data_IF_415346257069
#
_entry.id   IF_415346257069
#
_cell.length_a   1.000
_cell.length_b   1.000
_cell.length_c   1.000
_cell.angle_alpha   90.00
_cell.angle_beta   90.00
_cell.angle_gamma   90.00
#
_symmetry.space_group_name_H-M   'P 1'
#
loop_
_entity.id
_entity.type
_entity.pdbx_description
1 polymer ?
#
# COMPACT_ATOMS: atom_id res chain seq x y z
N UNK A 1 17.19 16.17 5.31
CA UNK A 1 17.93 17.26 4.20
C UNK A 1 15.98 17.36 3.15
N UNK A 2 15.55 16.31 2.92
CA UNK A 2 14.40 16.80 2.09
C UNK A 2 13.23 17.90 2.54
N UNK A 3 13.09 17.83 3.81
CA UNK A 3 12.23 18.30 4.35
C UNK A 3 12.83 20.33 4.49
N UNK A 4 13.78 20.49 4.46
CA UNK A 4 14.49 22.02 4.72
C UNK A 4 14.35 22.24 3.25
N UNK A 5 14.47 21.72 1.84
CA UNK A 5 14.42 22.18 1.04
C UNK A 5 12.88 22.28 0.08
N UNK A 6 12.06 21.32 0.50
CA UNK A 6 10.28 22.26 0.74
C UNK A 6 10.40 23.15 1.91
N UNK A 7 11.05 22.87 2.76
CA UNK A 7 10.79 24.44 3.82
C UNK A 7 11.16 25.55 3.03
N UNK A 8 11.81 25.85 2.71
CA UNK A 8 12.82 26.96 2.10
C UNK A 8 12.19 27.65 1.05
N UNK A 9 11.27 26.12 0.03
CA UNK A 9 10.86 26.73 -1.05
C UNK A 9 8.74 27.28 -0.64
N UNK A 10 8.90 26.78 0.51
CA UNK A 10 7.16 27.11 1.14
C UNK A 10 7.53 28.93 1.99
N UNK A 11 8.09 28.54 2.84
CA UNK A 11 8.48 29.51 3.32
C UNK A 11 8.83 30.88 2.78
N UNK A 12 9.88 30.47 1.59
CA UNK A 12 10.36 31.93 1.23
C UNK A 12 9.26 32.24 -0.26
N UNK A 13 8.24 31.49 -0.32
CA UNK A 13 7.26 31.25 -1.28
C UNK A 13 6.25 32.37 -0.12
N UNK A 14 6.62 32.19 1.32
CA UNK A 14 5.30 33.25 1.91
C UNK A 14 5.83 34.40 2.62
N UNK A 15 6.77 34.58 2.40
CA UNK A 15 8.01 35.74 2.34
C UNK A 15 8.02 36.72 1.11
N UNK A 16 7.62 35.74 -0.37
CA UNK A 16 7.80 36.66 -1.68
C UNK A 16 6.44 37.07 -1.71
N UNK A 17 5.47 36.26 -1.23
CA UNK A 17 4.18 37.09 -1.25
C UNK A 17 3.73 38.28 -1.13
N UNK A 18 4.48 38.24 0.30
CA UNK A 18 4.13 39.83 0.96
C UNK A 18 4.50 40.92 0.17
N UNK A 19 4.98 40.42 -0.79
CA UNK A 19 5.74 42.21 -1.65
C UNK A 19 4.20 42.86 -2.49
N UNK A 20 2.93 42.12 -2.31
CA UNK A 20 1.85 42.60 -3.67
C UNK A 20 1.11 43.33 -2.14
N UNK A 21 0.66 42.72 -0.93
CA UNK A 21 -0.52 43.97 -0.08
C UNK A 21 -0.43 44.83 0.59
N UNK A 22 0.97 44.97 0.81
CA UNK A 22 0.93 45.86 1.87
C UNK A 22 2.04 46.61 1.83
N UNK A 23 2.07 48.25 2.52
CA UNK A 23 3.07 49.20 2.57
C UNK A 23 3.88 49.36 3.70
N UNK A 24 4.18 48.09 3.96
CA UNK A 24 5.50 47.85 4.77
C UNK A 24 6.09 47.02 4.50
N UNK A 25 5.90 46.80 2.97
CA UNK A 25 6.59 45.57 2.08
C UNK A 25 7.72 46.31 1.54
N UNK A 26 8.13 47.43 1.38
CA UNK A 26 9.04 48.53 0.48
C UNK A 26 10.38 48.19 1.06
N UNK A 27 10.25 47.47 2.18
CA UNK A 27 12.04 47.43 3.38
C UNK A 27 12.86 46.01 2.86
N UNK A 28 12.10 45.01 2.47
CA UNK A 28 12.72 44.08 1.58
C UNK A 28 13.64 44.06 1.22
N UNK A 29 14.50 45.36 0.27
CA UNK A 29 15.27 44.94 -0.77
C UNK A 29 16.42 45.85 -0.42
N UNK A 30 16.77 46.17 1.29
CA UNK A 30 17.71 46.79 1.94
C UNK A 30 18.00 46.32 2.97
N UNK A 31 17.99 44.63 3.21
CA UNK A 31 18.51 43.83 4.20
C UNK A 31 20.00 44.22 4.21
N UNK A 32 21.12 44.19 4.82
CA UNK A 32 22.35 44.44 5.01
C UNK A 32 22.75 42.96 4.78
N UNK A 33 23.60 42.76 3.65
CA UNK A 33 24.43 40.93 3.08
C UNK A 33 24.97 40.06 4.25
N UNK A 34 24.83 40.74 5.34
CA UNK A 34 25.88 39.56 6.30
C UNK A 34 25.30 40.82 7.56
N UNK A 35 24.64 39.99 8.34
CA UNK A 35 23.77 40.45 10.00
C UNK A 35 24.05 39.47 10.73
N UNK A 36 24.86 39.71 11.98
CA UNK A 36 25.73 39.04 13.30
C UNK A 36 24.41 39.36 14.29
N UNK A 37 24.38 38.21 15.40
CA UNK A 37 23.37 38.46 16.62
C UNK A 37 24.13 40.06 17.20
N UNK A 38 25.41 40.62 16.89
CA UNK A 38 25.92 41.35 17.85
C UNK A 38 25.08 42.88 17.49
N UNK A 39 24.71 42.59 16.25
CA UNK A 39 24.11 43.70 15.63
C UNK A 39 22.55 44.05 16.19
N UNK A 40 21.69 42.59 16.36
CA UNK A 40 20.30 42.50 16.74
C UNK A 40 20.25 43.06 18.24
N UNK A 41 21.56 42.54 19.03
CA UNK A 41 22.17 42.86 20.49
C UNK A 41 21.92 44.06 20.79
N UNK A 42 22.70 44.94 19.93
CA UNK A 42 22.95 46.63 19.76
C UNK A 42 21.54 47.29 19.70
N UNK A 43 20.64 46.63 18.63
CA UNK A 43 19.38 47.38 18.61
C UNK A 43 17.97 46.56 18.42
N UNK A 44 18.02 45.67 19.90
CA UNK A 44 16.96 44.37 19.48
C UNK A 44 15.41 45.25 19.24
N UNK A 45 14.88 46.27 19.39
CA UNK A 45 13.66 46.76 19.37
C UNK A 45 13.92 47.26 17.90
N UNK A 46 14.70 46.98 16.60
CA UNK A 46 14.85 47.25 15.20
C UNK A 46 14.01 46.13 14.66
N UNK A 47 12.69 46.24 14.46
CA UNK A 47 11.80 45.36 13.67
C UNK A 47 12.01 45.04 12.14
N UNK A 48 12.88 45.97 11.31
CA UNK A 48 13.13 45.66 10.22
C UNK A 48 14.92 45.12 10.10
N UNK A 49 15.46 45.39 10.70
CA UNK A 49 16.54 44.48 11.29
C UNK A 49 16.46 43.52 11.91
N UNK A 50 15.29 42.94 13.07
CA UNK A 50 14.94 41.30 13.38
C UNK A 50 14.30 40.49 12.14
N UNK A 51 13.38 41.18 11.41
CA UNK A 51 12.58 40.54 9.99
C UNK A 51 14.25 40.09 9.03
N UNK A 52 14.66 41.37 8.95
CA UNK A 52 16.21 40.93 7.87
C UNK A 52 16.80 39.75 8.16
N UNK A 53 17.35 39.43 9.96
CA UNK A 53 17.90 38.34 10.64
C UNK A 53 17.47 36.94 10.35
N UNK A 54 15.91 37.20 10.41
CA UNK A 54 14.84 35.90 10.49
C UNK A 54 15.30 35.22 9.41
N UNK A 55 14.86 36.29 8.36
CA UNK A 55 15.02 35.91 6.52
C UNK A 55 16.45 35.01 6.42
N UNK A 56 17.40 35.95 6.45
CA UNK A 56 18.80 34.98 6.93
C UNK A 56 18.77 33.39 7.27
N UNK A 57 18.08 33.75 8.53
CA UNK A 57 18.46 32.30 9.61
C UNK A 57 17.43 31.41 8.47
N UNK A 58 16.71 31.90 8.56
CA UNK A 58 15.53 30.82 7.22
C UNK A 58 16.24 29.99 6.05
N UNK A 59 16.94 30.83 5.56
CA UNK A 59 17.76 31.00 3.83
C UNK A 59 18.82 29.99 4.23
N UNK A 60 19.52 29.80 5.38
CA UNK A 60 20.60 29.00 6.12
C UNK A 60 19.84 28.04 6.33
N UNK A 61 18.77 27.44 6.65
CA UNK A 61 18.29 26.84 7.25
C UNK A 61 18.30 26.57 8.65
N UNK A 62 18.74 27.73 8.84
CA UNK A 62 19.13 27.46 10.40
C UNK A 62 17.89 28.02 11.79
N UNK A 63 16.96 26.77 11.89
CA UNK A 63 15.28 26.92 12.41
C UNK A 63 15.64 27.46 14.31
N UNK A 64 16.58 26.22 14.52
CA UNK A 64 16.97 26.68 16.08
C UNK A 64 17.03 28.49 16.35
N UNK A 65 18.09 28.97 15.50
CA UNK A 65 18.18 30.46 15.28
C UNK A 65 17.00 31.14 15.29
N UNK A 66 16.51 30.53 14.21
CA UNK A 66 15.12 31.39 13.79
C UNK A 66 14.08 31.55 15.00
N UNK A 67 13.75 30.30 15.52
CA UNK A 67 12.91 30.68 16.58
C UNK A 67 12.83 32.04 17.64
N UNK A 68 13.75 32.46 17.92
CA UNK A 68 13.94 32.95 19.09
C UNK A 68 14.07 34.70 18.73
N UNK A 69 14.04 34.98 17.23
CA UNK A 69 14.37 36.29 16.46
C UNK A 69 12.79 36.26 16.43
N UNK A 70 11.66 35.24 15.91
CA UNK A 70 10.59 35.48 15.46
C UNK A 70 9.82 35.48 16.91
N UNK A 71 10.14 35.25 18.21
CA UNK A 71 10.04 35.37 19.20
C UNK A 71 9.86 36.61 19.55
N UNK A 72 11.32 37.08 19.46
CA UNK A 72 11.23 38.81 19.31
C UNK A 72 10.27 40.03 18.73
N UNK A 73 9.93 39.60 17.84
CA UNK A 73 9.28 40.21 16.69
C UNK A 73 7.84 39.90 16.96
N UNK A 74 7.29 39.11 17.51
CA UNK A 74 6.44 38.97 18.23
C UNK A 74 5.67 39.63 19.68
N UNK A 75 7.40 39.50 20.42
CA UNK A 75 6.91 40.96 21.73
C UNK A 75 6.77 42.61 21.42
N UNK A 76 7.68 42.64 20.24
CA UNK A 76 7.56 43.96 19.48
C UNK A 76 6.25 44.04 19.15
N UNK A 77 5.26 43.16 18.34
CA UNK A 77 4.26 43.22 18.00
C UNK A 77 3.21 41.83 17.64
N UNK A 78 2.84 41.94 19.17
CA UNK A 78 1.99 40.62 19.36
C UNK A 78 0.98 40.47 18.46
N UNK A 79 0.40 41.33 17.53
CA UNK A 79 -0.94 41.04 16.55
C UNK A 79 -0.49 40.96 15.19
N UNK A 80 0.83 40.86 14.97
CA UNK A 80 1.44 40.60 13.83
C UNK A 80 1.29 39.41 13.38
N UNK A 81 0.02 38.72 12.28
CA UNK A 81 -0.53 37.17 12.01
C UNK A 81 0.52 36.75 11.34
N UNK A 82 1.10 37.45 10.82
CA UNK A 82 2.48 36.92 9.73
C UNK A 82 3.66 36.31 10.13
N UNK A 83 4.27 37.02 11.25
CA UNK A 83 5.13 36.59 12.32
C UNK A 83 4.72 35.33 12.99
N UNK A 84 3.00 35.28 13.29
CA UNK A 84 2.70 34.27 14.07
C UNK A 84 2.69 32.94 13.44
N UNK A 85 2.38 33.37 12.15
CA UNK A 85 2.46 32.23 11.37
C UNK A 85 3.85 31.49 10.89
N UNK A 86 4.75 32.44 10.45
CA UNK A 86 6.01 31.95 10.64
C UNK A 86 6.80 31.32 11.90
N UNK A 87 6.37 31.74 12.55
CA UNK A 87 6.76 30.91 14.09
C UNK A 87 6.30 29.70 14.75
N UNK A 88 4.96 29.52 14.02
CA UNK A 88 4.09 28.31 14.26
C UNK A 88 4.68 27.63 13.15
N UNK A 89 5.18 28.04 11.82
CA UNK A 89 5.69 27.32 10.46
C UNK A 89 7.08 26.67 11.04
N UNK A 90 8.02 27.14 12.14
CA UNK A 90 8.69 26.98 12.61
C UNK A 90 9.12 26.31 14.16
N UNK A 91 8.00 25.98 14.81
CA UNK A 91 7.48 25.09 15.95
C UNK A 91 7.64 23.70 14.83
N UNK A 92 6.30 23.87 14.02
CA UNK A 92 6.03 22.26 13.09
C UNK A 92 7.51 21.85 12.88
N UNK A 93 8.14 22.22 11.86
CA UNK A 93 9.18 21.67 11.50
C UNK A 93 10.13 21.47 12.57
N UNK A 94 10.69 21.59 13.49
CA UNK A 94 10.82 21.87 14.84
C UNK A 94 10.85 20.31 15.68
N UNK A 95 9.47 19.35 15.56
CA UNK A 95 8.72 18.58 15.70
C UNK A 95 7.85 19.46 17.28
N UNK A 96 8.17 20.35 17.55
CA UNK A 96 7.03 20.81 18.64
C UNK A 96 5.33 21.63 18.08
N UNK A 97 5.03 20.24 17.96
CA UNK A 97 3.59 19.88 17.63
C UNK A 97 2.26 20.60 18.11
N UNK A 98 2.32 20.83 19.29
CA UNK A 98 1.28 20.83 20.37
C UNK A 98 1.92 22.38 20.59
N UNK A 99 2.85 23.30 20.41
CA UNK A 99 2.79 24.36 20.05
C UNK A 99 2.86 25.09 19.30
N UNK A 100 2.96 24.54 18.25
CA UNK A 100 2.57 24.84 16.65
C UNK A 100 1.09 24.80 16.58
N UNK A 101 0.24 23.91 17.16
CA UNK A 101 -1.21 23.67 16.66
C UNK A 101 -1.80 25.24 17.50
N UNK A 102 -1.09 25.14 19.08
CA UNK A 102 -1.67 26.18 19.60
C UNK A 102 -1.46 28.09 18.59
N UNK A 103 -0.56 28.20 18.38
CA UNK A 103 0.01 29.15 17.29
C UNK A 103 -1.12 29.52 16.18
N UNK A 104 -1.12 28.58 15.45
CA UNK A 104 -2.11 28.12 14.11
C UNK A 104 -3.51 28.54 14.57
N UNK A 105 -4.34 28.10 15.51
CA UNK A 105 -5.74 27.65 16.21
C UNK A 105 -5.33 29.56 16.38
N UNK A 106 -4.54 29.78 17.23
CA UNK A 106 -4.34 31.58 18.00
C UNK A 106 -5.14 32.43 16.38
N UNK A 107 -4.16 32.26 15.43
CA UNK A 107 -3.67 33.09 14.20
C UNK A 107 -5.29 32.72 13.10
N UNK A 108 -5.64 31.47 13.49
CA UNK A 108 -7.12 31.39 12.77
C UNK A 108 -8.21 31.88 13.65
N UNK A 109 -8.06 32.50 15.15
CA UNK A 109 -9.44 33.11 15.68
C UNK A 109 -9.11 34.39 15.13
N UNK A 110 -8.15 35.00 14.09
CA UNK A 110 -8.25 36.40 13.66
C UNK A 110 -8.84 36.41 12.08
N UNK A 111 -9.19 37.76 11.58
CA UNK A 111 -9.21 37.51 10.22
C UNK A 111 -7.64 38.06 9.56
N UNK A 112 -8.11 36.89 8.33
CA UNK A 112 -6.70 36.36 7.38
C UNK A 112 -7.02 36.94 6.18
N UNK A 113 -5.49 37.36 4.96
CA UNK A 113 -5.99 36.88 4.16
C UNK A 113 -6.11 35.57 3.53
N UNK A 114 -6.88 34.97 2.43
CA UNK A 114 -7.69 33.74 1.91
C UNK A 114 -6.36 32.81 1.75
N UNK A 115 -5.38 33.53 1.58
CA UNK A 115 -3.94 32.81 1.16
C UNK A 115 -3.46 32.25 2.47
N UNK A 116 -3.16 32.80 3.21
CA UNK A 116 -2.88 33.00 4.44
C UNK A 116 -3.85 31.57 5.76
N UNK A 117 -5.06 31.99 5.48
CA UNK A 117 -6.27 30.79 6.15
C UNK A 117 -5.89 29.50 5.47
N UNK A 118 -5.73 29.69 4.03
CA UNK A 118 -5.70 28.16 3.65
C UNK A 118 -3.93 27.36 4.01
N UNK A 119 -3.38 28.64 3.88
CA UNK A 119 -1.70 27.65 4.82
C UNK A 119 -2.00 27.21 6.06
N UNK A 120 -2.95 28.01 6.69
CA UNK A 120 -3.17 27.35 8.38
C UNK A 120 -3.76 26.53 9.06
N UNK A 121 -4.86 26.32 7.86
CA UNK A 121 -5.60 25.05 7.85
C UNK A 121 -4.87 24.39 6.89
N UNK A 122 -4.39 24.18 6.28
CA UNK A 122 -2.97 23.22 5.79
C UNK A 122 -2.08 22.06 6.53
N UNK A 123 -1.69 23.41 7.50
CA UNK A 123 -0.65 22.86 8.89
C UNK A 123 -1.78 22.28 9.73
N UNK A 124 -2.97 22.95 10.41
CA UNK A 124 -3.46 21.96 10.96
C UNK A 124 -4.04 20.84 10.98
N UNK A 125 -4.63 20.25 9.29
CA UNK A 125 -4.83 19.55 8.95
C UNK A 125 -3.61 18.24 9.22
N UNK A 126 -2.37 18.31 8.57
CA UNK A 126 -1.35 17.92 8.85
C UNK A 126 -0.87 17.51 10.70
N UNK A 127 -0.82 18.80 11.23
CA UNK A 127 -0.90 18.39 12.70
C UNK A 127 -1.88 17.54 13.39
N UNK A 128 -3.43 17.42 12.96
CA UNK A 128 -4.41 16.54 13.03
C UNK A 128 -3.97 15.09 12.23
N UNK A 129 -3.84 14.87 11.26
CA UNK A 129 -3.19 13.18 10.38
C UNK A 129 -2.22 12.91 11.23
N UNK A 130 -0.81 13.63 11.90
CA UNK A 130 0.17 13.38 13.04
C UNK A 130 -0.56 13.29 14.33
N UNK A 131 -1.68 13.20 14.55
CA UNK A 131 -2.13 13.28 16.17
C UNK A 131 -3.22 12.04 16.17
N UNK A 132 -3.56 11.74 14.66
CA UNK A 132 -4.26 10.37 14.52
C UNK A 132 -3.62 9.20 14.85
N UNK A 133 -4.10 8.51 15.99
CA UNK A 133 -3.20 6.88 16.34
C UNK A 133 -4.25 6.02 15.16
N UNK A 134 -5.06 5.92 14.56
CA UNK A 134 -6.07 5.51 13.69
C UNK A 134 -5.88 5.68 12.55
N UNK A 135 -5.56 4.84 11.56
CA UNK A 135 -5.56 5.22 10.21
C UNK A 135 -6.61 3.92 9.79
N UNK A 136 -7.83 4.08 9.57
CA UNK A 136 -8.83 3.47 8.92
C UNK A 136 -9.04 3.46 7.30
N UNK A 137 -8.76 2.51 6.60
CA UNK A 137 -9.31 2.54 5.45
C UNK A 137 -10.34 1.65 5.12
N UNK A 138 -11.53 2.24 4.03
CA UNK A 138 -12.66 1.21 3.59
C UNK A 138 -12.11 1.08 1.88
N UNK A 139 -12.18 -0.09 1.34
CA UNK A 139 -11.94 -0.34 0.11
C UNK A 139 -13.99 -0.82 -0.63
N UNK A 140 -14.18 -0.53 -1.13
CA UNK A 140 -14.83 -1.01 -2.20
C UNK A 140 -14.62 -1.30 -3.99
N UNK A 141 -15.28 -2.41 -4.17
CA UNK A 141 -15.02 -2.70 -5.45
C UNK A 141 -16.08 -3.40 -6.04
N UNK A 142 -16.10 -3.13 -7.18
CA UNK A 142 -17.37 -3.85 -8.12
C UNK A 142 -16.72 -4.24 -9.61
N UNK A 143 -16.66 -5.27 -9.90
CA UNK A 143 -15.66 -5.62 -11.18
C UNK A 143 -17.11 -6.90 -11.97
N UNK A 144 -16.92 -5.84 -13.35
CA UNK A 144 -17.52 -6.89 -14.38
C UNK A 144 -16.56 -7.91 -15.16
N UNK A 145 -16.34 -8.93 -15.15
CA UNK A 145 -15.33 -9.83 -15.95
C UNK A 145 -16.24 -10.51 -16.80
N UNK A 146 -15.43 -11.19 -17.81
CA UNK A 146 -15.65 -12.15 -18.79
C UNK A 146 -14.11 -13.42 -18.65
N UNK A 147 -14.57 -14.64 -18.52
CA UNK A 147 -13.56 -15.70 -18.31
C UNK A 147 -13.79 -16.83 -19.45
N UNK A 148 -12.88 -17.26 -19.94
CA UNK A 148 -13.07 -17.89 -21.29
C UNK A 148 -12.83 -19.90 -20.50
N UNK A 149 -12.45 -20.24 -19.29
CA UNK A 149 -12.44 -21.07 -19.15
C UNK A 149 -12.50 -21.44 -17.14
N UNK A 150 -13.89 -21.04 -17.02
CA UNK A 150 -14.25 -21.42 -14.83
C UNK A 150 -14.16 -22.00 -14.88
N UNK A 151 -14.15 -23.82 -15.77
CA UNK A 151 -14.29 -24.55 -14.60
C UNK A 151 -13.08 -25.15 -14.78
N UNK A 152 -11.76 -24.57 -14.93
CA UNK A 152 -10.31 -24.97 -15.15
C UNK A 152 -10.42 -26.27 -15.86
N UNK A 153 -11.35 -26.51 -16.60
CA UNK A 153 -11.63 -27.86 -17.89
C UNK A 153 -9.95 -27.90 -18.62
N UNK A 154 -9.67 -29.02 -18.56
CA UNK A 154 -7.89 -29.26 -19.17
C UNK A 154 -8.20 -29.01 -20.90
N UNK A 155 -6.94 -28.59 -21.38
CA UNK A 155 -7.11 -28.35 -22.56
C UNK A 155 -7.30 -29.27 -23.97
N UNK A 156 -6.54 -30.43 -23.11
CA UNK A 156 -7.24 -31.63 -23.60
C UNK A 156 -8.67 -32.15 -23.90
N UNK A 157 -9.47 -32.92 -25.12
CA UNK A 157 -10.76 -33.46 -25.22
C UNK A 157 -10.92 -34.81 -24.29
N UNK A 158 -9.81 -35.53 -23.76
CA UNK A 158 -9.39 -36.50 -23.01
C UNK A 158 -8.90 -36.36 -22.01
N UNK A 159 -9.45 -37.18 -20.87
CA UNK A 159 -8.97 -36.93 -19.29
C UNK A 159 -8.36 -38.69 -19.49
N UNK A 160 -7.07 -38.92 -18.68
CA UNK A 160 -7.02 -40.32 -18.03
C UNK A 160 -7.54 -40.72 -16.65
N UNK A 161 -7.71 -42.07 -16.71
CA UNK A 161 -8.54 -42.50 -15.15
C UNK A 161 -7.81 -44.09 -15.39
N UNK A 162 -7.02 -44.42 -14.45
CA UNK A 162 -6.17 -45.63 -14.31
C UNK A 162 -5.52 -46.05 -15.82
N UNK A 163 -4.95 -44.41 -16.20
CA UNK A 163 -4.19 -44.70 -17.15
C UNK A 163 -4.83 -45.16 -18.75
N UNK A 164 -6.12 -45.21 -18.45
CA UNK A 164 -7.01 -44.98 -19.98
C UNK A 164 -7.42 -43.76 -20.61
N UNK A 165 -7.72 -43.54 -21.72
CA UNK A 165 -7.98 -42.26 -22.22
C UNK A 165 -9.42 -42.08 -22.13
N UNK A 166 -9.98 -41.51 -21.72
CA UNK A 166 -11.60 -41.01 -21.42
C UNK A 166 -12.32 -39.90 -22.18
N UNK A 167 -13.20 -39.73 -23.35
CA UNK A 167 -13.34 -37.80 -23.78
C UNK A 167 -13.96 -37.49 -22.41
N UNK A 168 -13.30 -36.18 -22.22
CA UNK A 168 -13.82 -35.76 -20.95
C UNK A 168 -15.23 -34.77 -21.19
N UNK A 169 -16.41 -35.08 -20.91
CA UNK A 169 -17.66 -35.16 -20.66
C UNK A 169 -17.97 -33.42 -20.08
N UNK A 170 -17.35 -32.90 -19.59
CA UNK A 170 -17.28 -30.99 -19.40
C UNK A 170 -16.16 -30.54 -20.31
N UNK A 171 -16.85 -29.68 -21.28
CA UNK A 171 -15.98 -28.91 -21.56
C UNK A 171 -15.45 -27.40 -21.32
N UNK A 172 -14.62 -26.49 -21.76
CA UNK A 172 -14.79 -25.60 -21.47
C UNK A 172 -15.63 -24.39 -20.83
N UNK A 173 -16.19 -23.99 -20.17
CA UNK A 173 -17.40 -23.21 -19.84
C UNK A 173 -16.78 -21.73 -19.65
N UNK A 174 -17.08 -20.34 -20.78
CA UNK A 174 -17.20 -19.76 -21.26
C UNK A 174 -18.38 -18.85 -20.38
N UNK A 175 -17.89 -17.62 -19.57
CA UNK A 175 -19.05 -16.87 -18.58
C UNK A 175 -18.47 -15.60 -18.35
N UNK A 176 -19.81 -14.65 -18.11
CA UNK A 176 -19.87 -13.98 -17.75
C UNK A 176 -19.47 -13.87 -15.81
N UNK A 177 -18.97 -12.97 -15.44
CA UNK A 177 -19.64 -12.98 -13.91
C UNK A 177 -19.49 -11.25 -13.38
N UNK A 178 -19.90 -11.30 -12.22
CA UNK A 178 -19.54 -10.12 -11.35
C UNK A 178 -19.08 -10.45 -10.03
N UNK A 179 -17.63 -9.91 -9.88
CA UNK A 179 -17.24 -9.94 -8.72
C UNK A 179 -17.41 -8.89 -7.47
N UNK A 180 -17.63 -8.67 -6.18
CA UNK A 180 -17.93 -7.49 -5.16
C UNK A 180 -17.30 -7.67 -4.46
N UNK A 181 -16.50 -6.93 -4.00
CA UNK A 181 -14.98 -7.06 -3.01
C UNK A 181 -15.25 -5.86 -1.81
N UNK A 182 -15.44 -5.94 -0.31
CA UNK A 182 -15.31 -5.02 0.54
C UNK A 182 -13.46 -5.45 0.78
N UNK A 183 -12.91 -4.30 1.06
CA UNK A 183 -11.46 -4.84 2.39
C UNK A 183 -11.99 -3.37 3.56
N UNK A 184 -11.62 -3.71 5.19
CA UNK A 184 -11.21 -2.75 6.04
C UNK A 184 -9.98 -2.69 5.99
N UNK A 185 -9.53 -2.16 6.53
CA UNK A 185 -7.87 -1.77 7.34
C UNK A 185 -7.58 -0.78 8.64
N UNK A 186 -7.23 -1.83 9.50
CA UNK A 186 -7.00 -0.77 10.44
C UNK A 186 -5.34 -0.81 10.46
N UNK A 187 -4.98 0.44 11.35
CA UNK A 187 -3.71 0.89 11.62
C UNK A 187 -3.81 1.62 12.48
N UNK A 188 -3.34 1.12 13.97
CA UNK A 188 -3.46 1.34 15.23
C UNK A 188 -2.07 1.96 15.56
N UNK A 189 -1.36 2.78 15.83
CA UNK A 189 -0.51 3.74 16.43
C UNK A 189 -0.03 3.73 17.97
N UNK A 190 1.00 3.15 18.15
CA UNK A 190 0.92 2.79 20.27
C UNK A 190 2.92 2.93 19.98
N UNK A 191 2.84 3.31 21.50
CA UNK A 191 3.90 3.42 21.58
C UNK A 191 4.25 4.55 22.23
N UNK A 192 5.22 4.81 22.72
CA UNK A 192 5.55 6.54 23.05
C UNK A 192 5.98 7.59 22.00
N UNK A 193 6.40 6.71 21.40
CA UNK A 193 6.55 7.54 19.69
C UNK A 193 5.61 6.92 18.97
N UNK A 194 4.76 6.22 19.08
CA UNK A 194 4.21 6.00 18.03
C UNK A 194 4.48 5.27 16.48
N UNK A 195 5.50 4.81 16.98
CA UNK A 195 6.83 4.08 16.16
C UNK A 195 6.09 2.34 16.32
N UNK A 196 5.29 1.71 16.73
CA UNK A 196 4.83 0.40 16.52
C UNK A 196 2.81 0.74 16.29
N UNK A 197 2.54 -0.48 15.99
CA UNK A 197 0.97 -0.27 15.34
C UNK A 197 0.15 -1.89 15.71
N UNK A 198 -0.72 -1.67 16.22
CA UNK A 198 -1.85 -2.62 16.04
C UNK A 198 -2.46 -2.84 14.93
N UNK A 199 -2.06 -3.89 14.13
CA UNK A 199 -3.11 -4.22 12.67
C UNK A 199 -4.15 -4.95 12.72
N UNK A 200 -4.85 -4.72 11.82
CA UNK A 200 -6.17 -5.46 11.79
C UNK A 200 -6.81 -4.99 10.38
N UNK A 201 -6.97 -6.21 9.42
CA UNK A 201 -7.43 -6.37 8.46
C UNK A 201 -8.53 -7.05 8.18
N UNK A 202 -10.06 -6.67 7.44
CA UNK A 202 -11.12 -8.15 6.98
C UNK A 202 -11.54 -7.57 5.80
N UNK A 203 -11.28 -8.71 4.62
CA UNK A 203 -11.47 -8.52 3.21
C UNK A 203 -12.92 -10.02 3.43
N UNK A 204 -13.85 -9.20 2.37
CA UNK A 204 -15.13 -9.84 2.11
C UNK A 204 -15.29 -10.06 0.26
N UNK A 205 -14.79 -11.36 -0.42
CA UNK A 205 -14.79 -11.25 -1.69
C UNK A 205 -16.06 -12.19 -2.29
N UNK A 206 -17.02 -11.82 -3.47
CA UNK A 206 -17.98 -12.35 -3.39
C UNK A 206 -17.85 -12.42 -5.22
N UNK A 207 -17.71 -13.82 -5.60
CA UNK A 207 -17.50 -13.59 -7.19
C UNK A 207 -19.45 -14.71 -7.97
N UNK A 208 -19.56 -14.22 -8.58
CA UNK A 208 -21.17 -14.21 -9.29
C UNK A 208 -20.99 -14.60 -10.75
N UNK A 209 -21.41 -16.05 -10.91
CA UNK A 209 -21.52 -16.53 -12.60
C UNK A 209 -23.02 -16.10 -13.10
N UNK A 210 -22.94 -15.73 -14.04
CA UNK A 210 -24.42 -15.07 -15.03
C UNK A 210 -25.43 -16.20 -14.79
N UNK A 211 -24.67 -17.57 -15.43
CA UNK A 211 -25.65 -18.87 -15.31
C UNK A 211 -24.76 -20.06 -15.03
N UNK A 212 -23.58 -20.13 -14.15
CA UNK A 212 -23.03 -20.90 -13.73
C UNK A 212 -23.07 -20.82 -11.74
N UNK A 213 -24.64 -20.57 -11.70
CA UNK A 213 -24.63 -20.85 -10.12
C UNK A 213 -23.49 -21.72 -9.09
N UNK A 214 -24.07 -22.85 -9.70
CA UNK A 214 -22.58 -24.08 -9.01
C UNK A 214 -21.39 -23.29 -8.85
N UNK A 215 -20.85 -22.94 -9.56
CA UNK A 215 -19.44 -22.13 -9.40
C UNK A 215 -19.00 -20.79 -8.99
N UNK A 216 -20.18 -19.94 -8.39
CA UNK A 216 -20.10 -19.20 -7.32
C UNK A 216 -19.32 -19.16 -6.22
N UNK A 217 -18.47 -18.07 -6.09
CA UNK A 217 -17.51 -18.35 -5.27
C UNK A 217 -17.49 -16.93 -3.79
N UNK A 218 -17.25 -17.36 -2.74
CA UNK A 218 -17.32 -16.23 -1.96
C UNK A 218 -15.97 -16.74 -0.67
N UNK A 219 -15.70 -15.58 -0.14
CA UNK A 219 -14.34 -15.92 0.33
C UNK A 219 -14.44 -14.53 1.48
N UNK A 220 -14.06 -14.84 2.76
CA UNK A 220 -13.34 -13.82 4.01
C UNK A 220 -12.03 -13.90 4.48
N UNK A 221 -11.79 -13.49 4.60
CA UNK A 221 -10.14 -13.18 5.08
C UNK A 221 -9.70 -12.38 6.02
N UNK A 222 -9.10 -12.95 7.51
CA UNK A 222 -8.94 -11.63 8.47
C UNK A 222 -7.35 -11.84 8.68
N UNK A 223 -7.04 -10.74 9.07
CA UNK A 223 -5.59 -10.47 9.92
C UNK A 223 -5.66 -9.80 10.86
N UNK A 224 -5.20 -10.38 11.50
CA UNK A 224 -4.71 -9.17 13.31
C UNK A 224 -3.32 -9.21 13.75
N UNK A 225 -2.73 -8.21 14.04
CA UNK A 225 -1.62 -8.53 14.60
C UNK A 225 -0.96 -7.09 15.14
N UNK A 226 0.77 -7.28 15.23
CA UNK A 226 1.15 -6.00 15.56
C UNK A 226 2.49 -5.76 14.76
N UNK A 227 2.98 -4.96 14.65
CA UNK A 227 4.31 -4.49 13.69
C UNK A 227 4.68 -3.40 14.59
N UNK A 228 6.23 -4.22 14.66
CA UNK A 228 7.24 -3.27 15.92
C UNK A 228 8.25 -2.52 14.75
N UNK A 229 8.51 -1.12 15.31
CA UNK A 229 9.10 -0.12 14.25
C UNK A 229 10.65 -0.15 15.44
N UNK A 230 11.82 -0.62 14.83
CA UNK A 230 13.11 -0.81 15.51
C UNK A 230 14.35 -0.07 14.69
N UNK A 231 14.04 1.28 14.71
CA UNK A 231 15.31 2.20 14.00
C UNK A 231 15.35 1.96 12.17
N UNK A 232 13.78 1.80 12.06
CA UNK A 232 13.88 1.21 10.45
C UNK A 232 13.77 -0.06 10.41
N UNK A 233 13.71 -0.95 10.84
CA UNK A 233 13.65 -2.53 10.72
C UNK A 233 12.10 -2.55 11.32
N UNK A 234 10.93 -2.91 10.15
CA UNK A 234 9.50 -3.19 10.83
C UNK A 234 9.47 -4.86 10.77
N UNK A 235 9.76 -5.61 11.95
CA UNK A 235 8.79 -6.80 12.87
C UNK A 235 7.66 -6.92 12.70
N UNK A 236 6.64 -7.41 11.91
CA UNK A 236 5.14 -7.58 12.26
C UNK A 236 5.04 -9.33 12.26
N UNK A 237 4.34 -9.83 13.60
CA UNK A 237 3.49 -10.41 14.05
C UNK A 237 2.21 -10.72 13.88
N UNK A 238 1.62 -12.18 13.34
CA UNK A 238 0.06 -11.68 12.53
C UNK A 238 -0.46 -12.80 12.59
N UNK A 239 -1.57 -13.36 13.11
CA UNK A 239 -2.54 -14.05 12.67
C UNK A 239 -3.49 -14.14 12.35
N UNK A 240 -3.80 -14.83 10.76
CA UNK A 240 -5.20 -14.94 9.99
C UNK A 240 -6.13 -15.93 10.26
N UNK A 241 -7.25 -15.94 9.40
CA UNK A 241 -8.22 -16.89 9.43
C UNK A 241 -8.85 -16.62 7.84
N UNK A 242 -9.20 -17.57 7.15
CA UNK A 242 -10.00 -17.79 5.91
C UNK A 242 -11.00 -18.79 6.30
N UNK A 243 -12.09 -18.20 5.14
CA UNK A 243 -13.22 -19.23 5.32
C UNK A 243 -13.88 -19.08 3.49
N UNK A 244 -13.95 -19.74 2.66
CA UNK A 244 -13.82 -19.61 1.46
C UNK A 244 -15.23 -20.88 1.37
N UNK A 245 -16.51 -20.43 0.68
CA UNK A 245 -17.33 -21.06 0.09
C UNK A 245 -17.48 -20.98 -1.36
N UNK A 246 -18.05 -22.54 -1.68
CA UNK A 246 -18.49 -22.39 -3.27
C UNK A 246 -20.09 -22.88 -3.16
N UNK A 247 -20.93 -22.14 -4.42
CA UNK A 247 -22.34 -22.42 -4.30
C UNK A 247 -23.04 -22.19 -2.90
N UNK A 248 -22.17 -21.43 -1.96
CA UNK A 248 -22.73 -20.91 -0.81
C UNK A 248 -22.56 -22.16 0.19
N UNK A 249 -21.98 -23.12 -0.21
CA UNK A 249 -21.71 -24.16 0.52
C UNK A 249 -19.71 -24.18 1.02
N UNK A 250 -19.61 -24.36 2.39
CA UNK A 250 -18.28 -24.10 3.10
C UNK A 250 -17.18 -25.00 2.20
N UNK A 251 -16.30 -24.70 1.39
CA UNK A 251 -14.89 -25.20 0.77
C UNK A 251 -13.59 -25.45 1.72
N UNK A 252 -13.31 -24.41 2.44
CA UNK A 252 -12.10 -24.26 3.06
C UNK A 252 -12.19 -23.60 3.97
N UNK A 253 -12.15 -23.80 5.43
CA UNK A 253 -11.53 -22.88 6.45
C UNK A 253 -10.35 -23.07 6.58
N UNK A 254 -9.53 -21.87 6.91
CA UNK A 254 -8.26 -21.58 7.30
C UNK A 254 -7.77 -20.99 8.19
N UNK A 255 -7.00 -21.30 9.04
CA UNK A 255 -6.27 -19.93 10.06
C UNK A 255 -4.86 -20.71 10.37
N UNK A 256 -3.93 -19.45 10.95
CA UNK A 256 -2.69 -19.40 10.97
C UNK A 256 -1.68 -18.24 11.56
N UNK A 257 -0.58 -18.02 11.33
CA UNK A 257 0.20 -17.41 12.15
C UNK A 257 1.50 -16.73 10.85
N UNK A 258 1.68 -15.56 10.91
CA UNK A 258 3.20 -15.65 10.18
C UNK A 258 4.15 -14.03 11.02
N UNK A 259 5.34 -14.31 10.67
CA UNK A 259 6.37 -13.24 11.00
C UNK A 259 6.76 -12.90 9.78
N UNK A 260 7.12 -11.51 9.82
CA UNK A 260 7.66 -10.78 8.37
C UNK A 260 8.85 -9.64 9.05
N UNK A 261 9.56 -9.20 8.72
CA UNK A 261 10.64 -8.69 8.22
C UNK A 261 10.66 -7.50 7.10
N UNK A 262 10.97 -6.28 7.36
CA UNK A 262 10.80 -5.60 6.20
C UNK A 262 11.76 -4.46 6.92
N UNK A 263 12.75 -3.80 6.06
CA UNK A 263 13.59 -2.66 5.72
C UNK A 263 13.83 -1.56 4.54
N UNK A 264 13.46 -0.53 4.76
CA UNK A 264 13.83 0.44 3.63
C UNK A 264 15.03 0.96 3.62
N UNK A 265 15.76 1.02 2.30
CA UNK A 265 16.46 1.91 2.06
C UNK A 265 15.88 3.58 1.55
N UNK A 266 16.59 4.71 1.76
CA UNK A 266 16.02 5.73 0.50
C UNK A 266 17.67 5.80 0.19
N UNK A 267 17.89 5.84 -1.20
CA UNK A 267 19.05 5.90 -1.97
C UNK A 267 18.71 7.76 -2.54
N UNK A 268 19.00 8.52 -1.90
CA UNK A 268 19.00 9.89 -2.03
C UNK A 268 19.36 10.66 -3.38
N UNK A 269 20.81 10.47 -3.51
CA UNK A 269 21.75 10.92 -4.39
C UNK A 269 21.20 9.94 -6.11
N UNK A 270 20.27 8.63 -5.68
CA UNK A 270 20.20 7.68 -7.30
C UNK A 270 18.42 8.29 -7.38
N UNK A 271 17.85 8.77 -7.01
CA UNK A 271 16.13 8.92 -6.47
C UNK A 271 15.86 7.18 -6.22
N UNK A 272 16.41 6.66 -6.02
CA UNK A 272 15.96 5.49 -5.43
C UNK A 272 15.61 4.93 -4.12
N UNK A 273 13.90 4.42 -4.24
CA UNK A 273 13.51 4.15 -2.92
C UNK A 273 13.66 2.18 -2.91
N UNK A 274 14.35 1.96 -2.50
CA UNK A 274 14.43 0.19 -2.24
C UNK A 274 13.97 -0.15 -0.61
N UNK A 275 12.22 -1.23 -0.90
CA UNK A 275 11.70 -1.78 0.08
C UNK A 275 11.95 -3.53 0.39
N UNK A 276 12.59 -3.92 1.36
CA UNK A 276 12.88 -5.56 1.28
C UNK A 276 12.21 -6.12 2.19
N UNK A 277 11.34 -7.36 2.24
CA UNK A 277 10.73 -7.86 2.65
C UNK A 277 11.29 -9.54 2.85
N UNK A 278 11.16 -10.02 4.21
CA UNK A 278 11.32 -11.53 4.83
C UNK A 278 10.05 -12.08 5.38
N UNK A 279 8.90 -12.74 4.85
CA UNK A 279 7.89 -13.24 5.72
C UNK A 279 8.27 -14.71 5.90
N UNK A 280 8.06 -15.50 7.28
CA UNK A 280 7.25 -16.77 7.15
C UNK A 280 6.23 -17.18 7.95
N UNK A 281 5.83 -18.25 7.55
CA UNK A 281 4.25 -18.35 8.11
C UNK A 281 4.04 -19.84 8.49
N UNK A 282 3.07 -20.23 8.91
CA UNK A 282 2.59 -21.60 8.90
C UNK A 282 0.80 -21.46 9.00
N UNK A 283 0.07 -22.31 8.20
CA UNK A 283 -1.40 -22.50 8.19
C UNK A 283 -1.97 -23.25 8.59
N UNK A 284 -3.11 -24.01 9.01
CA UNK A 284 -3.91 -25.23 9.07
C UNK A 284 -4.81 -24.86 7.78
N UNK A 285 -5.07 -25.27 7.19
CA UNK A 285 -6.27 -25.77 5.86
C UNK A 285 -7.05 -27.05 6.23
N UNK A 286 -8.24 -26.31 6.28
CA UNK A 286 -9.20 -27.65 6.59
C UNK A 286 -10.04 -27.55 5.33
N UNK A 287 -10.14 -28.52 4.76
CA UNK A 287 -11.34 -28.16 3.43
C UNK A 287 -12.56 -29.08 4.04
N UNK A 288 -13.38 -28.86 3.78
CA UNK A 288 -15.15 -28.89 4.43
C UNK A 288 -16.07 -29.65 3.14
N UNK A 289 -15.44 -29.44 2.13
CA UNK A 289 -16.29 -30.04 1.06
C UNK A 289 -16.17 -31.43 1.13
N UNK A 290 -17.34 -32.12 0.79
CA UNK A 290 -17.33 -33.46 0.53
C UNK A 290 -16.38 -33.98 -0.16
N UNK A 291 -15.69 -35.04 0.31
CA UNK A 291 -14.53 -35.52 -0.51
C UNK A 291 -12.96 -34.85 -0.34
N UNK A 292 -13.03 -34.05 -0.10
CA UNK A 292 -11.96 -32.96 -0.04
C UNK A 292 -11.42 -33.01 1.08
N UNK A 293 -11.97 -33.97 2.14
CA UNK A 293 -11.11 -33.73 3.49
C UNK A 293 -9.31 -34.08 3.35
N UNK A 294 -9.17 -35.00 2.53
CA UNK A 294 -7.66 -35.72 2.18
C UNK A 294 -6.67 -34.78 1.84
N UNK A 295 -7.55 -33.27 1.38
CA UNK A 295 -6.16 -32.28 1.12
C UNK A 295 -6.47 -31.02 2.34
N UNK A 296 -6.90 -32.16 3.74
CA UNK A 296 -6.56 -30.95 4.73
C UNK A 296 -5.56 -31.33 5.24
N UNK A 297 -4.74 -30.10 5.33
CA UNK A 297 -2.97 -30.00 6.70
C UNK A 297 -2.41 -29.12 6.57
N UNK A 298 -1.45 -29.01 7.28
CA UNK A 298 -0.60 -27.94 7.66
C UNK A 298 0.64 -27.32 6.02
N UNK A 299 0.11 -26.17 5.83
CA UNK A 299 1.10 -25.41 5.11
C UNK A 299 2.36 -24.54 5.61
N UNK A 300 3.32 -24.49 5.50
CA UNK A 300 4.70 -23.91 5.97
C UNK A 300 4.83 -22.75 4.51
N UNK A 301 5.40 -21.96 4.60
CA UNK A 301 5.73 -20.54 3.73
C UNK A 301 6.81 -20.04 3.88
N UNK A 302 7.27 -19.37 3.22
CA UNK A 302 8.33 -18.59 3.31
C UNK A 302 8.79 -17.80 1.77
N UNK A 303 8.91 -16.27 2.08
CA UNK A 303 8.73 -15.43 0.72
C UNK A 303 9.75 -14.41 1.12
N UNK A 304 10.94 -14.18 -0.11
CA UNK A 304 11.62 -12.71 0.03
C UNK A 304 11.17 -12.31 -1.12
N UNK A 305 11.36 -10.88 -1.10
CA UNK A 305 10.52 -9.77 -1.91
C UNK A 305 11.20 -8.67 -1.71
N UNK A 306 11.35 -8.02 -2.63
CA UNK A 306 11.79 -6.12 -2.74
C UNK A 306 10.68 -5.39 -3.81
N UNK A 307 10.98 -4.06 -3.56
CA UNK A 307 10.07 -3.16 -4.04
C UNK A 307 11.16 -1.98 -4.46
N UNK A 308 11.66 -1.65 -5.53
CA UNK A 308 12.36 -0.42 -6.11
C UNK A 308 11.26 0.33 -6.96
N UNK A 309 11.39 1.75 -6.08
CA UNK A 309 10.87 3.14 -6.90
C UNK A 309 11.40 4.19 -7.44
N UNK A 310 11.75 4.33 -8.26
CA UNK A 310 12.61 5.00 -8.90
C UNK A 310 11.52 6.46 -9.80
N UNK A 311 12.21 7.49 -9.61
CA UNK A 311 12.02 9.16 -10.26
C UNK A 311 10.32 8.86 -9.70
N UNK A 312 10.26 8.37 -8.47
CA UNK A 312 8.52 8.51 -7.66
C UNK A 312 7.45 7.78 -8.78
N UNK A 313 7.54 7.57 -10.01
CA UNK A 313 6.48 7.16 -10.80
C UNK A 313 6.76 5.82 -11.42
N UNK A 314 8.01 4.91 -10.97
CA UNK A 314 7.89 3.39 -11.62
C UNK A 314 8.69 2.83 -10.32
N UNK A 315 7.75 1.72 -10.20
CA UNK A 315 7.57 0.91 -9.12
C UNK A 315 8.30 -0.77 -9.78
N UNK A 316 9.00 -0.96 -9.63
CA UNK A 316 9.43 -2.34 -9.51
C UNK A 316 9.17 -3.44 -8.48
N UNK A 317 8.59 -4.68 -8.25
CA UNK A 317 8.55 -5.78 -7.28
C UNK A 317 9.37 -6.74 -7.76
N UNK A 318 9.82 -7.61 -6.93
CA UNK A 318 10.25 -9.19 -7.33
C UNK A 318 10.16 -10.10 -6.03
N UNK A 319 9.68 -10.82 -6.23
CA UNK A 319 9.58 -11.56 -4.78
C UNK A 319 9.99 -13.41 -5.40
N UNK A 320 10.22 -14.25 -4.49
CA UNK A 320 11.04 -15.88 -4.80
C UNK A 320 10.24 -16.02 -2.72
N UNK A 321 9.25 -17.36 -3.44
CA UNK A 321 8.77 -17.88 -2.74
C UNK A 321 8.98 -19.64 -2.44
N UNK A 322 8.49 -19.92 -1.12
CA UNK A 322 8.95 -21.52 -1.24
C UNK A 322 8.01 -21.69 -0.35
N UNK A 323 7.02 -22.85 -0.54
CA UNK A 323 5.85 -23.69 0.79
C UNK A 323 6.22 -25.07 0.29
N UNK A 324 5.98 -25.21 1.71
CA UNK A 324 5.28 -26.70 1.28
C UNK A 324 3.80 -26.99 2.40
N UNK A 325 3.24 -27.88 1.90
CA UNK A 325 1.88 -28.76 2.61
C UNK A 325 2.24 -30.11 2.90
N UNK A 326 1.94 -30.57 4.13
CA UNK A 326 1.63 -31.57 4.54
C UNK A 326 0.21 -31.70 5.02
N UNK A 327 -0.36 -32.58 3.85
CA UNK A 327 -2.02 -32.74 3.67
C UNK A 327 -2.42 -34.12 4.18
N UNK A 328 -3.42 -34.81 4.62
CA UNK A 328 -3.34 -36.06 5.32
C UNK A 328 -3.38 -36.95 4.05
N UNK A 329 -3.13 -36.72 2.63
CA UNK A 329 -2.83 -37.25 1.77
C UNK A 329 -1.77 -37.13 1.17
N UNK A 330 -0.73 -37.98 0.67
CA UNK A 330 0.70 -37.94 0.34
C UNK A 330 -0.06 -37.10 -1.46
N UNK A 331 -0.97 -37.76 -1.70
CA UNK A 331 -1.52 -36.94 -3.12
C UNK A 331 -1.63 -35.62 -3.44
N UNK A 332 -2.43 -35.10 -1.77
CA UNK A 332 -2.59 -33.58 -1.91
C UNK A 332 -0.87 -33.23 -1.06
N UNK A 333 -0.26 -33.77 -0.23
CA UNK A 333 1.26 -32.76 -0.15
C UNK A 333 1.69 -32.55 -1.35
N UNK A 334 2.30 -31.28 -1.29
CA UNK A 334 3.47 -30.78 -1.87
C UNK A 334 4.81 -29.97 -1.66
N UNK A 335 5.84 -29.64 -2.49
CA UNK A 335 6.86 -28.55 -2.02
C UNK A 335 6.47 -27.75 -3.51
N UNK A 336 6.25 -26.32 -3.83
CA UNK A 336 6.27 -25.49 -4.17
C UNK A 336 7.35 -24.38 -4.27
N UNK A 337 7.82 -24.00 -5.41
CA UNK A 337 8.86 -22.53 -5.31
C UNK A 337 8.02 -21.68 -6.29
N UNK A 338 7.81 -20.33 -6.23
CA UNK A 338 7.48 -19.34 -7.02
C UNK A 338 8.23 -18.18 -7.07
N UNK A 339 8.42 -17.87 -8.13
CA UNK A 339 9.15 -16.81 -8.50
C UNK A 339 7.62 -15.66 -9.17
N UNK A 340 8.15 -13.82 -8.47
CA UNK A 340 6.84 -12.89 -8.88
C UNK A 340 7.65 -11.68 -9.25
N UNK A 341 7.08 -11.01 -10.37
CA UNK A 341 7.53 -9.53 -10.66
C UNK A 341 6.36 -8.86 -11.15
N UNK A 342 6.25 -8.13 -10.55
CA UNK A 342 5.47 -6.81 -10.95
C UNK A 342 6.44 -5.12 -11.55
N UNK A 343 5.60 -4.71 -12.56
CA UNK A 343 6.02 -3.08 -12.77
C UNK A 343 5.14 -2.50 -12.89
N UNK A 344 5.36 -1.51 -12.57
CA UNK A 344 4.12 -0.52 -12.37
C UNK A 344 4.82 0.80 -12.94
N UNK A 345 4.39 1.80 -13.64
CA UNK A 345 4.43 3.27 -14.11
C UNK A 345 3.22 4.01 -13.55
N UNK A 346 2.99 5.25 -13.31
CA UNK A 346 2.09 6.12 -12.67
C UNK A 346 2.39 7.33 -12.95
N UNK A 347 1.58 8.11 -13.65
CA UNK A 347 1.67 9.08 -14.21
C UNK A 347 1.41 10.36 -13.11
N UNK A 348 1.45 11.87 -14.00
CA UNK A 348 1.27 12.76 -12.92
C UNK A 348 -0.05 13.18 -12.10
N UNK A 349 -0.77 12.35 -13.19
CA UNK A 349 -2.43 12.57 -12.95
C UNK A 349 -2.56 11.68 -12.70
N UNK A 350 -2.44 10.51 -12.07
CA UNK A 350 -2.79 9.30 -11.50
C UNK A 350 -3.05 8.69 -12.00
N UNK A 351 -3.05 8.03 -13.83
CA UNK A 351 -3.27 7.09 -14.30
C UNK A 351 -2.24 6.23 -14.42
N UNK A 352 -2.49 4.83 -13.79
CA UNK A 352 -1.50 3.85 -14.09
C UNK A 352 -1.78 2.63 -14.99
N UNK A 353 -0.13 1.97 -15.39
CA UNK A 353 -0.51 0.99 -16.38
C UNK A 353 0.19 0.11 -15.30
N UNK A 354 0.11 -1.42 -14.89
CA UNK A 354 0.54 -2.27 -14.36
C UNK A 354 0.79 -3.77 -14.99
N UNK A 355 2.19 -4.32 -15.10
CA UNK A 355 1.96 -5.64 -15.61
C UNK A 355 2.91 -6.34 -14.55
N UNK A 356 1.95 -7.97 -14.30
CA UNK A 356 2.65 -8.79 -13.29
C UNK A 356 2.76 -9.88 -13.90
N UNK A 357 3.87 -11.25 -13.37
CA UNK A 357 3.90 -12.03 -14.27
C UNK A 357 4.50 -12.98 -12.43
N UNK A 358 3.81 -14.19 -12.98
CA UNK A 358 4.39 -15.08 -11.91
C UNK A 358 4.48 -16.59 -12.31
N UNK A 359 5.54 -17.00 -12.04
CA UNK A 359 5.27 -18.45 -12.32
C UNK A 359 5.97 -19.30 -10.75
N UNK A 360 4.95 -20.46 -11.09
CA UNK A 360 5.58 -21.68 -9.95
C UNK A 360 5.91 -22.75 -10.29
N UNK A 361 6.53 -23.22 -9.33
CA UNK A 361 6.75 -24.98 -9.65
C UNK A 361 6.27 -25.89 -8.72
N UNK A 362 5.09 -26.70 -9.21
CA UNK A 362 4.85 -27.61 -7.43
C UNK A 362 5.09 -28.93 -7.79
N UNK A 363 6.07 -29.32 -6.82
CA UNK A 363 5.82 -31.63 -7.02
C UNK A 363 5.13 -31.69 -5.99
N UNK A 364 3.92 -32.65 -6.29
CA UNK A 364 3.17 -33.21 -5.29
C UNK A 364 4.14 -34.69 -4.57
N UNK A 365 4.00 -35.20 -3.51
CA UNK A 365 4.77 -36.23 -2.99
C UNK A 365 3.96 -37.39 -2.97
N UNK A 366 2.76 -37.30 -3.30
CA UNK A 366 1.96 -39.31 -3.43
C UNK A 366 1.64 -39.03 -5.22
N UNK A 367 2.09 -40.66 -5.25
CA UNK A 367 1.53 -40.96 -6.71
C UNK A 367 0.41 -40.15 -7.35
N UNK A 368 -0.35 -40.31 -8.45
CA UNK A 368 -1.14 -40.01 -9.39
C UNK A 368 -1.89 -40.99 -9.96
N UNK A 369 -1.74 -42.04 -9.13
CA UNK A 369 -2.26 -43.44 -9.66
C UNK A 369 -3.85 -43.61 -10.42
N UNK A 370 -5.04 -43.22 -9.62
CA UNK A 370 -5.64 -43.56 -9.82
C UNK A 370 -6.21 -42.59 -11.39
N UNK A 371 -5.25 -41.36 -11.30
CA UNK A 371 -5.06 -40.70 -12.84
C UNK A 371 -4.54 -41.91 -13.59
N UNK A 372 -3.11 -42.08 -13.52
CA UNK A 372 -2.15 -42.59 -14.31
C UNK A 372 -2.12 -43.84 -14.71
N UNK A 373 -2.60 -44.41 -13.57
CA UNK A 373 -2.60 -46.44 -13.67
C UNK A 373 -0.68 -46.46 -13.30
N UNK A 374 -0.24 -45.69 -13.19
CA UNK A 374 0.98 -46.00 -12.65
C UNK A 374 1.20 -45.29 -11.49
N UNK A 375 1.46 -46.20 -10.17
CA UNK A 375 1.99 -45.61 -8.73
C UNK A 375 3.36 -45.11 -9.12
N UNK A 376 4.01 -44.77 -9.48
CA UNK A 376 5.67 -44.21 -9.29
C UNK A 376 5.31 -42.88 -9.96
N UNK A 377 4.39 -42.82 -10.88
CA UNK A 377 3.97 -41.35 -11.19
C UNK A 377 3.98 -40.08 -10.70
N UNK A 378 4.27 -39.12 -10.48
CA UNK A 378 3.70 -38.08 -9.35
C UNK A 378 4.01 -36.93 -10.25
N UNK A 379 2.27 -36.38 -9.95
CA UNK A 379 2.06 -34.64 -10.34
C UNK A 379 3.16 -33.76 -10.31
N UNK A 380 3.32 -33.21 -11.23
CA UNK A 380 4.42 -31.81 -11.74
C UNK A 380 3.27 -31.24 -12.06
N UNK A 381 3.54 -29.83 -11.72
CA UNK A 381 2.65 -28.66 -12.38
C UNK A 381 3.30 -27.25 -12.41
N UNK A 382 3.66 -26.26 -13.33
CA UNK A 382 4.50 -25.58 -13.86
C UNK A 382 3.37 -24.05 -14.34
N UNK A 383 2.50 -23.90 -13.22
CA UNK A 383 1.33 -22.76 -13.71
C UNK A 383 2.26 -21.38 -13.53
N UNK A 384 2.20 -20.53 -14.59
CA UNK A 384 1.83 -19.49 -14.97
C UNK A 384 1.44 -18.34 -15.22
N UNK A 385 0.73 -17.52 -14.20
CA UNK A 385 0.07 -15.54 -14.62
C UNK A 385 0.64 -14.97 -15.00
N UNK A 386 -0.01 -14.35 -15.81
CA UNK A 386 0.33 -12.59 -16.70
C UNK A 386 -0.59 -11.92 -16.73
N UNK A 387 -1.00 -10.94 -16.36
CA UNK A 387 -1.89 -9.66 -15.90
C UNK A 387 -1.00 -8.50 -16.35
N UNK A 388 -1.85 -7.30 -17.60
CA UNK A 388 -1.90 -5.86 -17.65
C UNK A 388 -2.87 -5.56 -16.90
N UNK A 389 -2.89 -3.90 -16.61
CA UNK A 389 -4.02 -3.31 -16.11
C UNK A 389 -3.87 -1.26 -16.21
N UNK A 390 -4.63 -1.57 -16.65
CA UNK A 390 -4.98 0.30 -16.75
C UNK A 390 -5.57 0.71 -15.70
N UNK A 391 -5.58 1.73 -14.81
CA UNK A 391 -6.48 2.23 -14.06
C UNK A 391 -6.40 4.20 -14.30
N UNK A 392 -7.09 4.36 -14.64
CA UNK A 392 -8.01 6.02 -14.63
C UNK A 392 -8.63 5.89 -13.47
N UNK A 393 -7.96 7.63 -12.33
CA UNK A 393 -8.77 8.13 -11.64
C UNK A 393 -10.00 8.34 -12.21
N UNK A 394 -11.49 8.81 -11.65
CA UNK A 394 -12.65 8.98 -11.83
C UNK A 394 -12.45 10.72 -11.42
N UNK A 395 -12.49 11.46 -11.67
CA UNK A 395 -12.25 12.82 -11.34
C UNK A 395 -13.95 13.55 -11.06
N UNK A 396 -14.75 13.11 -11.09
CA UNK A 396 -15.65 13.56 -10.92
C UNK A 396 -16.13 13.10 -9.30
N UNK A 397 -15.20 11.86 -8.80
CA UNK A 397 -15.20 11.51 -7.48
C UNK A 397 -14.28 11.08 -6.83
N UNK A 398 -13.84 11.73 -5.70
CA UNK A 398 -12.78 11.84 -5.07
C UNK A 398 -12.41 10.26 -4.58
N UNK A 399 -10.83 9.70 -4.89
CA UNK A 399 -10.55 8.51 -4.55
C UNK A 399 -11.48 7.27 -5.18
N UNK A 400 -12.03 7.29 -6.10
CA UNK A 400 -12.47 6.92 -7.22
C UNK A 400 -11.50 5.81 -8.60
N UNK A 401 -11.50 4.96 -8.58
CA UNK A 401 -10.47 4.41 -9.75
C UNK A 401 -11.25 3.22 -10.67
N UNK A 402 -11.14 3.72 -11.99
CA UNK A 402 -11.68 2.72 -13.32
C UNK A 402 -10.57 1.97 -13.70
N UNK A 403 -10.59 0.55 -13.44
CA UNK A 403 -9.89 -0.05 -13.80
C UNK A 403 -9.55 -1.04 -14.54
N UNK A 404 -9.27 -1.50 -16.03
CA UNK A 404 -9.53 -2.10 -17.26
C UNK A 404 -8.29 -3.36 -17.16
N UNK A 405 -8.69 -4.64 -17.55
CA UNK A 405 -7.01 -5.80 -17.18
C UNK A 405 -8.05 -6.52 -17.90
N UNK A 406 -6.41 -7.29 -18.40
CA UNK A 406 -6.41 -8.52 -19.18
C UNK A 406 -5.38 -9.38 -18.60
N UNK A 407 -5.64 -10.90 -18.08
CA UNK A 407 -5.18 -11.71 -17.32
C UNK A 407 -4.88 -13.15 -18.43
N UNK A 408 -4.11 -13.62 -18.02
CA UNK A 408 -4.10 -15.05 -18.80
C UNK A 408 -3.29 -15.87 -17.42
N UNK A 409 -3.95 -17.05 -17.35
CA UNK A 409 -3.53 -18.57 -16.38
C UNK A 409 -3.68 -19.49 -17.52
N UNK A 410 -2.00 -20.19 -17.34
CA UNK A 410 -1.17 -21.56 -18.04
C UNK A 410 -0.83 -22.31 -16.70
N UNK A 411 -1.24 -23.48 -17.00
CA UNK A 411 -0.99 -24.48 -16.07
C UNK A 411 -0.40 -25.69 -16.90
N UNK A 412 0.88 -25.65 -16.74
CA UNK A 412 1.76 -27.25 -17.60
C UNK A 412 2.14 -27.63 -16.21
N UNK A 413 1.48 -29.16 -16.84
CA UNK A 413 1.64 -30.53 -16.12
C UNK A 413 2.23 -31.42 -16.79
N UNK A 414 2.55 -32.54 -16.09
CA UNK A 414 3.07 -34.04 -16.44
C UNK A 414 1.93 -34.95 -17.08
N UNK A 415 0.63 -34.74 -16.44
CA UNK A 415 -0.65 -35.21 -16.55
C UNK A 415 -1.28 -34.02 -17.13
N UNK A 416 -2.16 -34.51 -18.36
CA UNK A 416 -2.25 -33.73 -19.35
C UNK A 416 -4.08 -33.32 -18.85
N UNK A 417 -5.03 -34.30 -17.55
CA UNK A 417 -6.00 -33.99 -16.60
C UNK A 417 -5.69 -32.38 -16.20
N UNK A 418 -4.24 -32.10 -15.59
CA UNK A 418 -4.10 -30.78 -14.94
C UNK A 418 -4.01 -29.56 -15.89
N UNK A 419 -3.07 -29.91 -17.38
CA UNK A 419 -3.01 -28.78 -18.46
C UNK A 419 -4.41 -27.98 -18.19
N UNK A 420 -4.42 -26.75 -18.66
CA UNK A 420 -5.46 -26.07 -18.97
C UNK A 420 -5.17 -24.72 -19.01
N UNK A 421 -6.07 -23.87 -19.85
CA UNK A 421 -5.34 -22.29 -19.91
C UNK A 421 -6.76 -21.40 -19.72
N UNK A 422 -6.35 -19.99 -19.16
CA UNK A 422 -8.01 -19.51 -18.73
C UNK A 422 -7.07 -18.32 -19.56
N UNK A 423 -8.05 -17.19 -19.74
CA UNK A 423 -7.97 -15.97 -19.71
C UNK A 423 -9.23 -15.45 -19.64
N UNK A 424 -8.58 -13.99 -18.72
CA UNK A 424 -10.07 -13.01 -18.38
C UNK A 424 -10.08 -11.75 -18.64
N UNK A 425 -10.98 -11.02 -19.01
CA UNK A 425 -10.88 -9.88 -19.21
C UNK A 425 -11.93 -8.97 -17.91
N UNK A 426 -11.50 -8.23 -17.67
CA UNK A 426 -12.56 -7.42 -16.54
C UNK A 426 -12.17 -5.82 -16.37
N UNK A 427 -13.69 -5.14 -16.02
CA UNK A 427 -13.14 -3.85 -15.91
C UNK A 427 -14.11 -3.91 -14.58
N UNK A 428 -13.31 -2.73 -13.51
CA UNK A 428 -13.37 -2.77 -12.47
C UNK A 428 -13.24 -0.89 -12.04
N UNK A 429 -14.82 -0.96 -10.60
CA UNK A 429 -14.73 0.60 -10.34
C UNK A 429 -14.53 -0.04 -8.77
N UNK A 430 -13.44 1.27 -8.24
CA UNK A 430 -12.95 0.87 -6.57
C UNK A 430 -13.39 2.59 -6.29
N UNK A 431 -13.63 2.49 -5.08
CA UNK A 431 -13.94 3.70 -4.48
C UNK A 431 -13.00 3.58 -2.90
N UNK A 432 -12.25 3.77 -2.55
CA UNK A 432 -11.24 4.23 -0.81
C UNK A 432 -12.02 5.12 -0.20
N UNK A 433 -12.03 5.12 1.12
CA UNK A 433 -12.69 6.07 2.19
C UNK A 433 -12.01 6.08 3.04
N UNK A 434 -11.41 6.84 3.42
CA UNK A 434 -10.21 7.39 4.89
C UNK A 434 -11.46 7.42 5.69
N UNK A 435 -11.38 6.85 7.25
CA UNK A 435 -12.09 7.37 8.02
C UNK A 435 -11.67 7.74 9.45
#
# INVERSE_FOLDING_TARGET
MRYVILFITSLAAIMARADATSSAATESDNCPADINFSDIYRNPDDLALNYCYLQQKIDEGDIKSAIPVVERILLLEPHQNRARIIYASLLYHSDMMVEARQEFEEVRSRPLPKSDEWLVLDYLRRIDEMDQRATQTLSLSITGHHDDNINNAPDDDTILFYGYEFEFPQKKVEEYGTEFNISYDLDYAWGEYRQHAAIASLQYTRDNYATQDTLDFSSWYGTLGNRFDFDGIKLTLAGNAQHQSLHGEGLLRSHGGSLSSSYAWDLESLNLYVNTRLSTGVSTDNYIAPGSNTSSGKRYYSKVSGSLTFDKVHNLYLALGYSTKEARSDSASYTNWSTSMSYRWTATAGQSIAAYVSQSRTRYSGSSEFVTGDPSLVRRSKPLFASLALTLPVDMVENMDLTISGERQLNRADISNYEYRNTRWSASVTKLFSL
#
